data_IF_382941336498
#
_entry.id   IF_382941336498
#
_cell.length_a   1.000
_cell.length_b   1.000
_cell.length_c   1.000
_cell.angle_alpha   90.00
_cell.angle_beta   90.00
_cell.angle_gamma   90.00
#
_symmetry.space_group_name_H-M   'P 1'
#
loop_
_entity.id
_entity.type
_entity.pdbx_description
1 polymer ?
#
# COMPACT_ATOMS: atom_id res chain seq x y z
N UNK A 1 8.08 31.24 -25.55
CA UNK A 1 7.87 31.33 -24.38
C UNK A 1 8.02 30.01 -23.64
N UNK A 2 9.09 29.18 -24.05
CA UNK A 2 8.76 27.59 -23.86
C UNK A 2 8.09 27.42 -21.79
N UNK A 3 7.60 27.02 -22.24
CA UNK A 3 6.97 26.10 -20.70
C UNK A 3 7.95 25.03 -20.16
N UNK A 4 8.87 25.33 -19.65
CA UNK A 4 9.78 24.77 -18.71
C UNK A 4 8.92 23.78 -18.08
N UNK A 5 8.65 22.55 -18.04
CA UNK A 5 8.17 21.53 -17.36
C UNK A 5 9.02 20.86 -16.60
N UNK A 6 9.25 21.44 -15.20
CA UNK A 6 9.89 21.29 -13.70
C UNK A 6 9.44 19.94 -13.88
N UNK A 7 10.82 19.11 -13.59
CA UNK A 7 10.69 17.65 -13.86
C UNK A 7 10.39 17.44 -12.07
N UNK A 8 9.57 16.14 -12.11
CA UNK A 8 9.60 15.94 -10.57
C UNK A 8 9.73 14.62 -9.93
N UNK A 9 10.55 14.34 -9.00
CA UNK A 9 11.08 13.21 -8.40
C UNK A 9 10.05 12.92 -6.92
N UNK A 10 9.14 11.92 -6.66
CA UNK A 10 8.67 11.95 -5.81
C UNK A 10 7.70 13.10 -5.26
N UNK A 11 7.25 13.80 -6.00
CA UNK A 11 6.61 15.17 -5.67
C UNK A 11 7.83 16.49 -5.72
N UNK A 12 8.59 16.03 -5.19
CA UNK A 12 10.04 17.14 -5.01
C UNK A 12 10.14 17.77 -6.84
N UNK A 13 10.02 18.74 -6.74
CA UNK A 13 10.97 19.64 -7.81
C UNK A 13 12.46 19.41 -8.45
N UNK A 14 12.50 18.93 -9.38
CA UNK A 14 14.14 18.76 -9.93
C UNK A 14 14.72 19.51 -10.36
N UNK A 15 15.58 20.36 -10.31
CA UNK A 15 16.35 21.38 -10.77
C UNK A 15 16.86 21.34 -11.94
N UNK A 16 16.76 22.35 -12.73
CA UNK A 16 17.90 21.91 -14.03
C UNK A 16 19.43 21.87 -13.75
N UNK A 17 20.01 21.88 -13.00
CA UNK A 17 21.18 21.47 -12.22
C UNK A 17 21.48 20.12 -12.05
N UNK A 18 20.32 20.07 -11.11
CA UNK A 18 20.39 18.25 -11.11
C UNK A 18 20.32 17.58 -12.15
N UNK A 19 19.30 18.11 -13.15
CA UNK A 19 19.09 17.35 -14.31
C UNK A 19 20.26 17.47 -15.03
N UNK A 20 21.04 18.15 -15.08
CA UNK A 20 22.42 18.35 -15.59
C UNK A 20 23.60 17.44 -15.09
N UNK A 21 23.68 17.45 -14.03
CA UNK A 21 24.13 16.09 -12.91
C UNK A 21 23.85 15.19 -13.26
N UNK A 22 22.38 14.60 -13.53
CA UNK A 22 22.09 13.23 -14.04
C UNK A 22 22.51 12.73 -15.23
N UNK A 23 22.18 13.58 -15.84
CA UNK A 23 22.77 13.56 -17.73
C UNK A 23 24.08 13.20 -17.62
N UNK A 24 25.08 14.16 -16.75
CA UNK A 24 26.86 13.70 -16.66
C UNK A 24 27.20 12.33 -15.80
N UNK A 25 26.52 11.98 -14.77
CA UNK A 25 26.45 10.72 -14.46
C UNK A 25 26.11 9.39 -15.54
N UNK A 26 25.05 10.00 -16.36
CA UNK A 26 24.40 8.81 -17.29
C UNK A 26 25.87 8.75 -18.45
N UNK A 27 26.02 9.49 -19.12
CA UNK A 27 27.49 9.81 -20.11
C UNK A 27 29.12 9.23 -19.04
N UNK A 28 28.87 9.84 -18.07
CA UNK A 28 30.43 9.22 -17.36
C UNK A 28 29.98 7.78 -17.74
N UNK A 29 28.95 7.03 -17.05
CA UNK A 29 29.02 5.67 -16.46
C UNK A 29 28.33 5.00 -17.72
N UNK A 30 28.16 4.34 -18.79
CA UNK A 30 27.44 4.58 -20.33
C UNK A 30 27.00 2.62 -19.83
N UNK A 31 28.14 1.86 -19.09
CA UNK A 31 28.08 0.20 -18.84
C UNK A 31 27.70 -0.29 -18.02
N UNK A 32 27.17 1.04 -16.94
CA UNK A 32 26.03 0.52 -15.67
C UNK A 32 24.91 0.22 -16.38
N UNK A 33 24.07 -0.74 -15.57
CA UNK A 33 22.81 -1.20 -15.70
C UNK A 33 21.70 0.22 -15.18
N UNK A 34 20.26 0.30 -15.79
CA UNK A 34 19.50 1.50 -15.51
C UNK A 34 19.54 1.32 -13.56
N UNK A 35 19.44 0.13 -13.09
CA UNK A 35 18.77 -0.20 -11.90
C UNK A 35 20.30 0.51 -11.32
N UNK A 36 21.67 0.33 -11.50
CA UNK A 36 22.88 0.69 -11.17
C UNK A 36 22.79 1.86 -10.97
N UNK A 37 22.60 2.67 -12.43
CA UNK A 37 22.64 4.04 -12.73
C UNK A 37 21.53 4.67 -11.21
N UNK A 38 20.25 3.81 -11.31
CA UNK A 38 19.47 4.64 -10.41
C UNK A 38 20.26 4.42 -8.71
N UNK A 39 20.97 3.61 -8.37
CA UNK A 39 21.21 3.84 -7.42
C UNK A 39 22.39 4.90 -7.03
N UNK A 40 23.11 4.99 -8.30
CA UNK A 40 23.99 6.05 -8.13
C UNK A 40 23.44 7.47 -8.07
N UNK A 41 22.34 7.41 -9.06
CA UNK A 41 21.53 8.77 -8.57
C UNK A 41 20.87 9.06 -6.94
N UNK A 42 20.37 7.79 -6.86
CA UNK A 42 19.85 8.13 -5.32
C UNK A 42 20.81 8.58 -4.23
N UNK A 43 22.05 7.86 -4.44
CA UNK A 43 23.32 7.94 -3.42
C UNK A 43 23.92 9.71 -3.32
N UNK A 44 24.07 9.97 -4.40
CA UNK A 44 24.78 11.87 -5.01
C UNK A 44 23.21 12.74 -4.67
N UNK A 45 21.93 12.27 -4.76
CA UNK A 45 21.43 13.07 -4.77
C UNK A 45 20.59 13.19 -3.17
N UNK A 46 20.77 12.18 -2.23
CA UNK A 46 20.37 11.87 -1.26
C UNK A 46 19.05 11.27 -1.25
N UNK A 47 18.50 10.84 -2.37
CA UNK A 47 17.16 10.39 -2.50
C UNK A 47 17.01 8.78 -1.76
N UNK A 48 17.14 8.63 -0.37
CA UNK A 48 16.53 8.19 0.56
C UNK A 48 15.19 8.07 1.15
N UNK A 49 15.04 6.50 1.79
CA UNK A 49 13.53 6.21 2.39
C UNK A 49 14.53 7.02 4.22
N UNK A 50 13.32 7.27 4.64
CA UNK A 50 13.76 7.47 5.98
C UNK A 50 14.99 6.46 6.87
N UNK A 51 14.38 4.98 6.32
CA UNK A 51 15.13 4.45 6.69
C UNK A 51 16.98 4.16 6.48
N UNK A 52 16.86 5.17 5.74
CA UNK A 52 18.49 5.03 5.08
C UNK A 52 18.51 4.36 3.62
N UNK A 53 17.61 3.31 3.35
CA UNK A 53 17.54 2.62 2.09
C UNK A 53 17.26 3.59 0.48
N UNK A 54 17.84 3.42 -0.57
CA UNK A 54 18.03 3.99 -1.48
C UNK A 54 16.53 3.84 -2.31
N UNK A 55 16.11 5.27 -2.45
CA UNK A 55 14.84 4.92 -3.64
C UNK A 55 14.86 4.43 -4.99
N UNK A 56 15.82 3.59 -5.25
CA UNK A 56 16.27 2.91 -6.54
C UNK A 56 14.90 2.84 -7.62
N UNK A 57 14.36 2.06 -6.97
CA UNK A 57 13.25 1.91 -8.02
C UNK A 57 12.48 3.15 -8.82
N UNK A 58 12.21 4.04 -7.80
CA UNK A 58 11.35 4.96 -7.95
C UNK A 58 12.25 6.19 -8.82
N UNK A 59 13.47 6.16 -8.53
CA UNK A 59 14.55 6.54 -9.28
C UNK A 59 14.30 5.66 -10.68
N UNK A 60 14.75 4.55 -11.00
CA UNK A 60 15.09 3.94 -12.14
C UNK A 60 13.86 4.54 -12.59
N UNK A 61 12.19 4.44 -12.50
CA UNK A 61 11.16 5.33 -13.21
C UNK A 61 11.20 6.46 -13.35
N UNK A 62 12.07 7.13 -12.53
CA UNK A 62 11.72 8.50 -13.06
C UNK A 62 12.92 8.32 -14.19
N UNK A 63 13.91 7.91 -14.28
CA UNK A 63 15.16 7.99 -15.30
C UNK A 63 14.34 7.63 -16.61
N UNK A 64 13.68 6.23 -16.17
CA UNK A 64 13.00 5.73 -17.51
C UNK A 64 11.82 7.13 -18.03
N UNK A 65 11.11 7.97 -16.98
CA UNK A 65 10.05 8.82 -18.06
C UNK A 65 10.67 10.13 -18.53
N UNK A 66 12.52 10.06 -18.05
CA UNK A 66 13.09 11.61 -18.45
C UNK A 66 13.43 11.07 -19.84
N UNK A 67 14.02 10.05 -20.29
CA UNK A 67 14.51 8.90 -21.36
C UNK A 67 13.02 9.15 -22.48
N UNK A 68 12.35 8.71 -22.18
CA UNK A 68 11.13 8.72 -23.04
C UNK A 68 10.37 9.72 -23.21
N UNK A 69 10.71 11.31 -22.38
CA UNK A 69 10.66 12.49 -23.01
C UNK A 69 11.64 13.10 -23.73
N UNK A 70 12.90 12.19 -24.05
CA UNK A 70 13.86 12.61 -24.56
C UNK A 70 15.00 13.83 -23.91
N UNK A 71 14.83 13.69 -22.22
CA UNK A 71 15.37 14.85 -21.47
C UNK A 71 16.86 14.43 -20.99
N UNK A 72 16.64 12.89 -21.46
CA UNK A 72 17.93 12.26 -20.80
C UNK A 72 18.09 11.38 -21.60
N UNK A 73 19.64 10.48 -22.17
CA UNK A 73 19.55 9.29 -22.95
C UNK A 73 20.05 8.09 -22.02
N UNK A 74 19.02 6.93 -21.68
CA UNK A 74 19.91 6.04 -21.00
C UNK A 74 20.44 4.53 -21.98
N UNK A 75 20.90 4.19 -21.31
CA UNK A 75 21.60 2.74 -21.99
C UNK A 75 20.70 2.15 -22.24
N UNK A 76 20.66 1.27 -23.16
CA UNK A 76 19.67 0.15 -23.80
C UNK A 76 19.44 -0.90 -22.50
N UNK A 77 18.21 -0.95 -22.97
CA UNK A 77 17.81 -2.20 -21.66
C UNK A 77 17.89 -3.42 -22.44
N UNK A 78 19.01 -4.14 -21.13
CA UNK A 78 19.46 -5.40 -21.37
C UNK A 78 17.58 -6.17 -21.31
N UNK A 79 17.38 -6.99 -22.27
CA UNK A 79 16.13 -7.77 -22.30
C UNK A 79 16.73 -9.09 -21.71
N UNK A 80 16.78 -9.77 -20.34
CA UNK A 80 16.70 -10.18 -20.02
C UNK A 80 15.94 -10.20 -18.64
N UNK A 81 14.72 -10.55 -18.66
CA UNK A 81 13.45 -10.25 -17.57
C UNK A 81 12.90 -12.40 -18.11
N UNK A 82 13.00 -13.14 -17.83
CA UNK A 82 12.23 -14.29 -17.81
C UNK A 82 10.57 -13.87 -17.43
N UNK A 83 10.34 -14.11 -18.42
CA UNK A 83 8.14 -13.91 -18.12
C UNK A 83 8.02 -14.84 -17.13
N UNK A 84 8.04 -14.18 -15.70
CA UNK A 84 7.75 -14.85 -14.35
C UNK A 84 6.29 -14.37 -14.95
N UNK A 85 5.64 -15.55 -15.23
CA UNK A 85 4.32 -15.38 -15.24
C UNK A 85 3.97 -15.46 -13.15
N UNK A 86 2.64 -14.59 -13.13
CA UNK A 86 2.39 -14.19 -11.31
C UNK A 86 2.69 -15.65 -10.99
N UNK A 87 3.47 -15.42 -10.03
CA UNK A 87 3.94 -16.65 -9.29
C UNK A 87 2.83 -17.23 -8.18
N UNK A 88 2.41 -18.60 -8.85
CA UNK A 88 1.12 -19.27 -8.54
C UNK A 88 1.51 -19.63 -6.95
N UNK A 89 -0.06 -19.26 -6.16
CA UNK A 89 0.20 -19.45 -4.37
C UNK A 89 0.74 -21.06 -4.27
N UNK A 90 0.99 -21.49 -3.65
CA UNK A 90 1.17 -22.80 -3.66
C UNK A 90 -0.30 -23.37 -2.61
N UNK A 91 -0.80 -24.51 -2.42
CA UNK A 91 -2.20 -24.52 -2.22
C UNK A 91 -1.37 -26.02 -1.26
N UNK A 92 -1.37 -25.80 -0.06
CA UNK A 92 -1.23 -26.85 1.18
C UNK A 92 -2.52 -27.38 2.06
N UNK A 93 -2.04 -28.22 2.62
CA UNK A 93 -3.09 -28.59 3.88
C UNK A 93 -2.66 -27.59 4.94
N UNK A 94 -2.27 -26.84 5.29
CA UNK A 94 -2.13 -26.16 6.34
C UNK A 94 -3.18 -24.74 6.07
N UNK A 95 -3.62 -24.50 5.40
CA UNK A 95 -4.92 -23.41 4.69
C UNK A 95 -6.20 -24.13 4.74
N UNK A 96 -6.40 -25.78 5.00
CA UNK A 96 -7.59 -26.12 4.71
C UNK A 96 -8.95 -25.77 5.61
N UNK A 97 -10.04 -25.39 5.35
CA UNK A 97 -11.03 -25.19 6.44
C UNK A 97 -10.97 -25.99 7.43
N UNK A 98 -11.26 -24.93 8.34
CA UNK A 98 -10.98 -25.74 9.79
C UNK A 98 -12.65 -25.43 10.53
N UNK A 99 -12.37 -26.48 11.95
CA UNK A 99 -13.87 -26.57 12.29
C UNK A 99 -14.42 -25.19 12.78
N UNK A 100 -15.90 -25.11 12.74
CA UNK A 100 -16.94 -24.01 13.03
C UNK A 100 -16.35 -23.17 14.37
N UNK A 101 -15.60 -22.41 14.56
CA UNK A 101 -15.74 -21.74 15.87
C UNK A 101 -16.82 -20.48 15.76
N UNK A 102 -17.72 -20.57 16.62
CA UNK A 102 -18.76 -19.94 17.01
C UNK A 102 -19.19 -19.82 18.42
N UNK A 103 -17.73 -19.17 18.93
CA UNK A 103 -18.31 -18.98 20.72
C UNK A 103 -18.36 -17.28 20.85
N UNK A 104 -17.98 -17.31 22.16
CA UNK A 104 -18.43 -15.72 22.47
C UNK A 104 -16.46 -15.02 22.32
N UNK A 105 -16.89 -13.59 21.91
CA UNK A 105 -15.65 -13.31 22.10
C UNK A 105 -14.60 -13.18 23.31
N UNK A 106 -15.27 -12.98 24.22
CA UNK A 106 -14.25 -13.24 25.52
C UNK A 106 -13.65 -14.68 25.85
N UNK A 107 -14.02 -15.52 24.87
CA UNK A 107 -13.40 -16.70 25.18
C UNK A 107 -12.14 -17.45 24.08
N UNK A 108 -12.37 -16.42 23.24
CA UNK A 108 -10.91 -16.08 22.51
C UNK A 108 -10.06 -14.79 23.17
N UNK A 109 -10.04 -14.05 24.13
CA UNK A 109 -9.41 -12.99 24.64
C UNK A 109 -8.51 -13.81 24.93
N UNK A 110 -6.85 -13.15 24.90
CA UNK A 110 -6.83 -11.14 24.39
C UNK A 110 -6.85 -11.95 22.97
N UNK A 111 -7.55 -11.12 22.14
CA UNK A 111 -7.47 -10.76 20.84
C UNK A 111 -5.91 -10.17 20.16
N UNK A 112 -4.94 -10.71 19.50
CA UNK A 112 -3.85 -9.69 19.21
C UNK A 112 -3.81 -10.32 17.59
N UNK A 113 -2.90 -9.50 17.52
CA UNK A 113 -2.31 -9.22 15.72
C UNK A 113 -0.80 -8.91 15.64
N UNK A 114 -0.52 -10.38 14.86
CA UNK A 114 0.75 -11.15 15.28
C UNK A 114 1.11 -10.75 13.78
N UNK A 115 2.14 -9.47 13.48
CA UNK A 115 2.78 -9.27 12.23
C UNK A 115 3.57 -10.27 11.32
N UNK A 116 3.32 -10.49 9.96
CA UNK A 116 4.42 -11.51 9.56
C UNK A 116 5.82 -11.17 8.58
N UNK A 117 6.53 -11.75 9.93
CA UNK A 117 8.27 -11.75 9.53
C UNK A 117 8.83 -12.26 8.65
N UNK A 118 8.60 -13.48 8.77
CA UNK A 118 9.79 -14.66 8.26
C UNK A 118 8.62 -15.41 6.72
N UNK A 119 9.64 -16.12 6.30
CA UNK A 119 8.64 -16.81 5.29
C UNK A 119 7.82 -17.49 4.72
N UNK A 120 7.65 -18.90 5.55
CA UNK A 120 6.47 -19.57 6.14
C UNK A 120 5.35 -19.09 6.18
N UNK A 121 5.51 -18.25 7.24
CA UNK A 121 3.69 -17.22 7.82
C UNK A 121 4.04 -16.35 6.64
N UNK A 122 4.43 -15.96 5.64
CA UNK A 122 4.24 -15.48 4.20
C UNK A 122 3.77 -16.16 3.17
N UNK A 123 4.03 -17.40 3.03
CA UNK A 123 3.28 -18.59 2.14
C UNK A 123 2.21 -18.68 2.61
N UNK A 124 2.02 -18.93 3.95
CA UNK A 124 0.78 -19.53 4.69
C UNK A 124 -0.71 -18.42 4.73
N UNK A 125 0.26 -17.04 4.69
CA UNK A 125 -1.13 -15.79 4.73
C UNK A 125 -1.23 -15.70 3.15
N UNK A 126 -0.76 -15.96 2.07
CA UNK A 126 -1.04 -15.81 1.11
C UNK A 126 -1.67 -17.29 0.50
N UNK A 127 -1.88 -18.42 0.88
CA UNK A 127 -2.48 -19.38 0.95
C UNK A 127 -3.94 -18.72 1.62
N UNK A 128 -4.01 -18.38 3.05
CA UNK A 128 -5.51 -18.08 3.28
C UNK A 128 -6.16 -17.01 2.30
N UNK A 129 -5.34 -15.94 1.75
CA UNK A 129 -5.65 -14.81 1.13
C UNK A 129 -6.10 -15.14 0.00
N UNK A 130 -5.48 -16.01 -0.70
CA UNK A 130 -5.59 -16.71 -2.05
C UNK A 130 -7.36 -17.31 -1.71
N UNK A 131 -7.56 -18.51 -0.85
CA UNK A 131 -8.27 -19.16 -0.91
C UNK A 131 -10.32 -18.93 -0.39
N UNK A 132 -9.75 -17.95 0.24
CA UNK A 132 -11.35 -16.94 1.30
C UNK A 132 -10.94 -16.05 1.03
N UNK A 133 -10.02 -14.81 0.49
CA UNK A 133 -10.51 -13.67 -0.05
C UNK A 133 -11.14 -13.65 -0.88
N UNK A 134 -12.17 -12.60 -1.47
CA UNK A 134 -13.30 -12.64 -2.86
C UNK A 134 -12.18 -11.85 -3.72
N UNK A 135 -11.54 -11.11 -3.69
CA UNK A 135 -10.22 -11.14 -4.54
C UNK A 135 -8.89 -11.54 -5.03
N UNK A 136 -8.91 -12.99 -3.93
CA UNK A 136 -7.66 -13.40 -4.01
C UNK A 136 -6.82 -13.06 -3.49
N UNK A 137 -5.49 -13.69 -3.54
CA UNK A 137 -4.03 -13.17 -3.47
C UNK A 137 -3.53 -12.04 -5.11
N UNK A 138 -3.36 -11.08 -4.66
CA UNK A 138 -2.45 -9.79 -5.95
C UNK A 138 -1.51 -9.21 -4.88
N UNK A 139 -0.41 -9.48 -5.90
CA UNK A 139 0.98 -8.77 -5.81
C UNK A 139 0.92 -7.43 -4.63
N UNK A 140 1.06 -6.55 -3.69
CA UNK A 140 0.90 -5.14 -3.53
C UNK A 140 1.26 -4.48 -3.87
N UNK A 141 1.31 -3.28 -4.79
CA UNK A 141 1.87 -2.44 -5.11
C UNK A 141 2.42 -1.35 -3.83
N UNK A 142 3.52 -0.77 -3.98
CA UNK A 142 4.69 -0.20 -2.51
C UNK A 142 4.33 -1.00 -1.31
N UNK A 143 4.63 0.12 -0.62
CA UNK A 143 4.51 -0.77 1.08
C UNK A 143 3.57 -1.60 1.39
N UNK A 144 3.77 -2.43 2.35
CA UNK A 144 3.09 -3.55 2.98
C UNK A 144 3.21 -3.81 4.09
N UNK A 145 1.93 -4.13 5.17
CA UNK A 145 2.66 -5.24 6.19
C UNK A 145 1.54 -6.06 6.53
N UNK A 146 1.36 -7.00 6.54
CA UNK A 146 0.78 -8.57 6.96
C UNK A 146 0.45 -8.94 8.75
N UNK A 147 -0.94 -8.87 8.67
CA UNK A 147 -0.86 -9.68 9.83
C UNK A 147 -1.63 -10.85 9.76
N UNK A 148 -1.98 -11.86 11.12
CA UNK A 148 -3.04 -12.89 11.23
C UNK A 148 -3.18 -12.23 12.61
N UNK A 149 -5.22 -12.56 13.06
CA UNK A 149 -5.56 -12.23 13.75
C UNK A 149 -5.53 -13.68 14.36
N UNK A 150 -5.58 -13.55 15.84
CA UNK A 150 -4.83 -14.67 16.91
C UNK A 150 -5.70 -14.35 17.85
N UNK A 151 -6.36 -15.83 18.41
CA UNK A 151 -6.62 -15.57 19.91
C UNK A 151 -5.92 -16.25 20.42
N UNK A 152 -5.48 -15.57 21.64
CA UNK A 152 -4.48 -15.82 23.01
C UNK A 152 -4.55 -17.00 23.79
N UNK A 153 -6.27 -17.02 23.79
CA UNK A 153 -6.46 -17.99 24.36
C UNK A 153 -6.40 -19.99 23.85
N UNK A 154 -6.60 -19.83 22.62
CA UNK A 154 -6.30 -21.06 21.79
C UNK A 154 -5.46 -21.17 20.84
N UNK A 155 -4.69 -20.30 20.62
CA UNK A 155 -3.56 -19.94 19.39
C UNK A 155 -4.13 -19.79 18.15
N UNK A 156 -5.61 -20.14 17.90
CA UNK A 156 -5.96 -19.88 17.10
C UNK A 156 -5.81 -18.73 15.71
N UNK A 157 -5.42 -19.19 14.55
CA UNK A 157 -5.56 -18.13 13.79
C UNK A 157 -6.86 -17.65 12.97
N UNK A 158 -7.62 -16.37 13.44
CA UNK A 158 -8.83 -16.16 13.19
C UNK A 158 -9.62 -15.55 12.12
N UNK A 159 -8.08 -15.19 11.41
CA UNK A 159 -8.76 -13.80 9.82
C UNK A 159 -7.15 -13.34 9.47
N UNK A 160 -7.02 -12.76 8.80
CA UNK A 160 -5.65 -11.98 7.87
C UNK A 160 -6.22 -10.07 7.83
N UNK A 161 -4.85 -9.47 7.85
CA UNK A 161 -4.71 -8.26 7.38
C UNK A 161 -3.81 -7.83 6.41
N UNK A 162 -4.29 -6.93 5.74
CA UNK A 162 -2.96 -5.97 4.85
C UNK A 162 -3.36 -4.88 4.83
N UNK A 163 -2.31 -3.71 5.44
CA UNK A 163 -2.16 -2.68 4.98
C UNK A 163 -0.86 -2.57 3.83
N UNK A 164 -1.31 -1.67 2.90
CA UNK A 164 -0.50 -1.15 2.02
C UNK A 164 -0.79 0.42 1.65
N UNK A 165 0.52 0.55 0.71
CA UNK A 165 0.48 1.87 0.14
C UNK A 165 -1.40 2.44 -0.24
N UNK A 166 -1.49 3.30 -0.45
CA UNK A 166 -2.78 4.04 -0.54
C UNK A 166 -3.21 4.17 -2.63
N UNK A 167 -4.27 4.27 -2.83
CA UNK A 167 -4.61 4.60 -4.03
C UNK A 167 -3.69 6.05 -4.13
N UNK A 168 -3.22 6.40 -5.72
CA UNK A 168 -2.84 7.80 -5.81
C UNK A 168 -4.36 9.09 -6.27
N UNK A 169 -4.75 8.73 -6.35
CA UNK A 169 -6.06 9.39 -6.33
C UNK A 169 -7.61 9.19 -6.27
N UNK A 170 -7.89 9.33 -5.44
CA UNK A 170 -9.16 8.87 -5.03
C UNK A 170 -10.03 10.41 -4.61
N UNK A 171 -11.11 10.90 -5.55
CA UNK A 171 -12.19 12.09 -5.31
C UNK A 171 -12.56 12.41 -4.04
N UNK A 172 -13.39 11.28 -3.53
CA UNK A 172 -14.26 11.52 -2.38
C UNK A 172 -13.48 12.04 -1.00
N UNK A 173 -12.43 11.20 -0.88
CA UNK A 173 -11.21 11.05 -0.30
C UNK A 173 -10.47 12.70 -0.08
N UNK A 174 -10.02 12.69 -1.31
CA UNK A 174 -9.05 14.10 -1.48
C UNK A 174 -10.09 15.22 -0.77
N UNK A 175 -11.25 15.36 -1.30
CA UNK A 175 -12.42 16.63 -1.28
C UNK A 175 -12.23 16.68 0.15
N UNK A 176 -12.81 15.03 1.06
CA UNK A 176 -12.65 15.09 2.36
C UNK A 176 -11.65 15.48 3.32
N UNK A 177 -10.14 15.06 2.80
CA UNK A 177 -9.07 15.64 3.39
C UNK A 177 -8.95 17.38 2.97
N UNK A 178 -9.72 18.15 2.02
CA UNK A 178 -9.30 19.09 1.60
C UNK A 178 -8.06 19.65 1.48
N UNK A 179 -7.09 18.98 0.90
CA UNK A 179 -5.45 19.19 0.26
C UNK A 179 -6.06 19.32 -1.17
N UNK A 180 -4.79 20.02 -1.72
CA UNK A 180 -4.36 20.59 -2.91
C UNK A 180 -3.86 19.48 -3.68
N UNK A 181 -3.18 19.25 -4.81
CA UNK A 181 -3.07 18.27 -5.63
C UNK A 181 -1.21 18.20 -5.11
N UNK A 182 -0.42 18.99 -5.19
CA UNK A 182 0.87 19.75 -4.58
C UNK A 182 0.67 18.80 -2.89
N UNK A 183 0.12 18.97 -2.33
CA UNK A 183 -0.23 18.57 -1.01
C UNK A 183 0.08 17.01 -0.77
N UNK A 184 -0.82 16.61 -1.91
CA UNK A 184 -1.42 15.24 -1.98
C UNK A 184 0.08 14.58 -2.26
N UNK A 185 0.82 14.89 -3.52
CA UNK A 185 1.77 14.34 -3.88
C UNK A 185 2.66 14.06 -2.96
N UNK A 186 3.25 15.36 -1.74
CA UNK A 186 4.02 15.07 -1.11
C UNK A 186 3.69 13.96 0.04
N UNK A 187 2.03 14.32 0.34
CA UNK A 187 1.84 13.75 1.71
C UNK A 187 1.29 12.40 1.88
N UNK A 188 1.02 12.16 0.29
CA UNK A 188 -0.01 10.83 0.66
C UNK A 188 0.67 9.71 1.04
N UNK A 189 2.06 9.24 1.11
CA UNK A 189 2.66 8.51 1.92
C UNK A 189 2.25 8.02 3.19
N UNK A 190 1.93 9.49 3.84
CA UNK A 190 1.34 8.99 5.23
C UNK A 190 -0.32 8.61 5.56
N UNK A 191 -0.70 8.29 3.98
CA UNK A 191 -1.78 7.04 4.30
C UNK A 191 -1.81 6.15 3.87
N UNK A 192 -2.55 4.65 4.79
CA UNK A 192 -2.35 3.78 4.29
C UNK A 192 -3.85 2.51 4.46
N UNK A 193 -3.59 1.86 3.22
CA UNK A 193 -4.90 1.11 2.98
C UNK A 193 -5.16 0.29 3.35
N UNK A 194 -6.31 -0.47 4.12
CA UNK A 194 -6.32 -1.61 4.75
C UNK A 194 -7.04 -2.66 3.07
N UNK A 195 -6.08 -3.06 2.86
CA UNK A 195 -6.10 -3.37 1.38
C UNK A 195 -6.83 -5.33 1.33
N UNK A 196 -6.80 -5.40 2.33
CA UNK A 196 -7.09 -6.83 2.36
C UNK A 196 -7.21 -6.73 4.09
N UNK A 197 -8.73 -7.34 4.28
CA UNK A 197 -9.52 -8.28 5.42
C UNK A 197 -10.16 -9.03 5.40
N UNK A 198 -9.61 -10.43 5.98
CA UNK A 198 -9.93 -11.71 5.99
C UNK A 198 -10.75 -11.80 7.47
N UNK A 199 -11.79 -12.31 7.83
CA UNK A 199 -12.35 -13.51 8.96
C UNK A 199 -12.52 -14.48 8.03
N UNK A 200 -11.57 -15.66 8.57
CA UNK A 200 -12.38 -17.15 7.76
C UNK A 200 -13.60 -17.43 7.98
N UNK A 201 -14.15 -18.31 6.84
CA UNK A 201 -15.84 -18.30 6.61
C UNK A 201 -16.35 -19.46 7.59
N UNK A 202 -15.13 -20.15 8.29
CA UNK A 202 -15.74 -20.92 9.57
C UNK A 202 -15.36 -20.33 11.02
N UNK A 203 -15.54 -18.95 11.33
CA UNK A 203 -15.26 -18.08 12.57
C UNK A 203 -16.01 -17.22 12.41
N UNK A 204 -17.63 -17.79 13.24
CA UNK A 204 -18.28 -16.96 13.13
C UNK A 204 -18.80 -15.94 14.57
N UNK A 205 -17.72 -15.11 14.88
CA UNK A 205 -17.88 -15.06 16.39
C UNK A 205 -17.89 -13.06 16.16
N UNK A 206 -19.15 -12.31 16.76
CA UNK A 206 -19.58 -11.80 16.98
C UNK A 206 -18.73 -10.72 17.69
N UNK A 207 -18.81 -9.53 16.86
CA UNK A 207 -17.61 -8.20 17.23
C UNK A 207 -16.47 -8.42 16.73
N UNK A 208 -16.03 -10.04 16.54
CA UNK A 208 -14.58 -10.04 16.16
C UNK A 208 -13.68 -9.22 15.02
N UNK A 209 -14.50 -8.96 14.23
CA UNK A 209 -13.99 -8.10 12.70
C UNK A 209 -13.67 -6.57 13.67
N UNK A 210 -15.00 -6.07 14.16
CA UNK A 210 -14.52 -4.67 14.70
C UNK A 210 -13.20 -4.47 15.99
N UNK A 211 -13.45 -5.38 16.66
CA UNK A 211 -12.10 -5.57 17.92
C UNK A 211 -11.25 -6.05 17.27
N UNK A 212 -10.75 -6.36 16.08
CA UNK A 212 -9.54 -6.64 15.26
C UNK A 212 -8.95 -5.14 14.37
N UNK A 213 -10.46 -4.78 13.80
CA UNK A 213 -10.13 -3.29 13.18
C UNK A 213 -9.18 -2.14 14.67
N UNK A 214 -9.81 -1.96 15.49
CA UNK A 214 -10.06 -1.20 16.84
C UNK A 214 -8.35 -1.86 17.16
N UNK A 215 -7.81 -2.92 17.03
CA UNK A 215 -6.42 -2.97 17.49
C UNK A 215 -5.56 -2.71 16.36
N UNK A 216 -5.64 -3.14 15.11
CA UNK A 216 -5.02 -2.59 13.95
C UNK A 216 -4.74 -0.98 13.73
N UNK A 217 -5.56 -0.11 14.26
CA UNK A 217 -5.78 1.12 14.26
C UNK A 217 -4.48 1.48 15.59
N UNK A 218 -4.44 0.70 16.55
CA UNK A 218 -3.67 1.01 17.31
C UNK A 218 -2.33 0.58 17.25
N UNK A 219 -1.95 -0.84 16.75
CA UNK A 219 -1.00 -1.68 16.02
C UNK A 219 0.20 -1.15 15.06
N UNK A 220 -0.48 -0.86 13.79
CA UNK A 220 -0.11 -1.10 12.73
C UNK A 220 0.81 0.68 12.89
N UNK A 221 0.11 1.64 13.41
CA UNK A 221 1.21 2.48 12.72
C UNK A 221 2.57 3.15 13.77
N UNK A 222 2.91 2.20 14.66
CA UNK A 222 3.49 2.00 15.02
C UNK A 222 4.71 0.79 14.60
N UNK A 223 4.31 0.03 14.22
CA UNK A 223 4.56 -0.97 12.76
C UNK A 223 5.01 -0.37 11.74
N UNK A 224 4.76 0.10 11.30
CA UNK A 224 4.92 0.87 10.17
C UNK A 224 5.82 1.49 10.07
N UNK A 225 5.95 2.82 10.88
CA UNK A 225 7.18 3.37 11.43
C UNK A 225 8.20 2.90 11.58
N UNK A 226 8.42 1.67 12.43
CA UNK A 226 9.30 0.88 12.70
C UNK A 226 10.18 0.29 11.47
N UNK A 227 8.82 -0.14 10.40
CA UNK A 227 9.41 -0.27 8.98
C UNK A 227 9.90 0.34 8.40
N UNK A 228 9.61 1.33 7.89
CA UNK A 228 9.35 2.81 7.04
C UNK A 228 9.72 3.66 7.25
N UNK A 229 10.07 4.41 8.67
CA UNK A 229 10.85 5.61 9.01
C UNK A 229 9.70 6.20 8.98
N UNK A 230 8.05 6.27 8.99
CA UNK A 230 7.20 7.51 9.25
C UNK A 230 5.76 6.75 9.57
N UNK A 231 5.31 7.72 10.51
CA UNK A 231 3.95 7.29 10.96
C UNK A 231 3.24 7.67 9.91
N UNK A 232 1.79 6.39 9.45
CA UNK A 232 0.98 7.11 8.78
C UNK A 232 -0.24 7.86 10.11
N UNK A 233 -1.02 8.75 9.41
CA UNK A 233 -1.78 9.75 10.14
C UNK A 233 -3.24 9.67 9.63
N UNK A 234 -3.25 8.59 8.87
CA UNK A 234 -4.76 8.09 7.76
C UNK A 234 -4.13 6.82 7.68
N UNK A 235 -5.83 5.52 8.06
CA UNK A 235 -6.23 4.57 7.12
C UNK A 235 -7.14 5.45 6.66
N UNK A 236 -7.47 4.03 5.28
CA UNK A 236 -8.69 4.07 4.37
C UNK A 236 -9.06 2.60 4.08
N UNK A 237 -10.11 2.39 3.74
CA UNK A 237 -10.47 1.27 2.96
C UNK A 237 -11.55 1.22 2.04
N UNK A 238 -12.10 0.31 1.07
CA UNK A 238 -12.54 0.34 -0.19
C UNK A 238 -13.31 -1.20 0.19
N UNK A 239 -14.71 -0.41 0.37
CA UNK A 239 -15.74 -2.18 0.60
C UNK A 239 -16.65 -1.75 -0.60
N UNK A 240 -16.83 -3.28 -0.97
CA UNK A 240 -17.60 -3.67 -2.25
C UNK A 240 -19.16 -3.93 -1.87
N UNK A 241 -19.89 -2.98 -1.71
CA UNK A 241 -21.26 -2.49 -1.29
C UNK A 241 -22.11 -4.01 -1.88
N UNK A 242 -21.90 -4.35 -2.95
CA UNK A 242 -22.50 -5.46 -3.42
C UNK A 242 -22.07 -6.69 -2.28
N UNK A 243 -21.37 -6.78 -1.71
CA UNK A 243 -20.31 -8.11 -1.42
C UNK A 243 -20.52 -7.73 -0.14
N UNK A 244 -20.48 -6.57 0.86
CA UNK A 244 -20.32 -6.29 2.11
C UNK A 244 -21.22 -4.64 2.59
N UNK A 245 -21.60 -4.85 3.39
CA UNK A 245 -22.38 -3.79 4.30
C UNK A 245 -21.14 -2.73 4.78
N UNK A 246 -20.45 -2.80 5.07
CA UNK A 246 -19.25 -2.44 5.58
C UNK A 246 -19.43 -2.24 7.45
N UNK A 247 -19.96 -2.80 7.93
CA UNK A 247 -20.69 -2.64 9.09
C UNK A 247 -19.65 -2.74 10.08
N UNK A 248 -18.25 -3.87 10.55
CA UNK A 248 -17.88 -3.85 10.83
C UNK A 248 -16.90 -2.57 11.38
N UNK A 249 -16.37 -1.75 10.06
CA UNK A 249 -15.71 -0.33 9.92
C UNK A 249 -16.76 0.53 10.60
N UNK A 250 -18.30 0.58 10.54
CA UNK A 250 -18.56 1.56 11.72
C UNK A 250 -18.77 1.24 12.39
N UNK A 251 -18.74 -0.05 13.20
CA UNK A 251 -18.67 -0.39 14.34
C UNK A 251 -17.48 0.16 15.26
N UNK A 252 -16.32 -0.07 14.37
CA UNK A 252 -15.23 0.41 14.65
C UNK A 252 -14.50 2.04 14.15
N UNK A 253 -15.73 2.85 14.05
CA UNK A 253 -15.66 4.49 13.90
C UNK A 253 -14.80 4.53 13.09
N UNK A 254 -14.66 4.01 11.57
CA UNK A 254 -14.57 4.53 10.80
C UNK A 254 -15.52 5.45 10.40
N UNK A 255 -15.19 6.67 9.70
CA UNK A 255 -15.94 7.51 8.86
C UNK A 255 -16.11 7.30 7.41
N UNK A 256 -17.34 7.17 6.80
CA UNK A 256 -17.50 6.72 5.35
C UNK A 256 -17.91 8.21 4.71
N UNK A 257 -16.85 8.17 3.54
CA UNK A 257 -16.48 9.75 2.77
C UNK A 257 -16.45 9.60 1.34
N UNK A 258 -17.71 8.61 0.96
CA UNK A 258 -18.21 8.75 -0.16
C UNK A 258 -17.65 7.40 -0.90
N UNK A 259 -18.31 7.12 -2.50
CA UNK A 259 -18.08 5.98 -3.30
C UNK A 259 -16.91 6.30 -4.66
N UNK A 260 -16.49 5.28 -4.88
CA UNK A 260 -15.39 5.69 -6.06
C UNK A 260 -16.27 5.47 -7.17
N UNK A 261 -15.51 5.54 -8.75
CA UNK A 261 -16.18 6.14 -9.59
C UNK A 261 -16.10 4.55 -10.27
N UNK A 262 -15.60 3.46 -10.00
CA UNK A 262 -15.27 2.17 -10.09
C UNK A 262 -14.31 1.90 -11.38
N UNK A 263 -12.99 3.21 -11.19
CA UNK A 263 -11.74 3.03 -11.67
C UNK A 263 -10.80 2.21 -11.13
N UNK A 264 -10.07 1.65 -11.82
CA UNK A 264 -8.36 0.71 -11.36
C UNK A 264 -7.87 1.82 -10.62
N UNK A 265 -6.88 1.09 -9.82
CA UNK A 265 -5.45 1.90 -9.82
C UNK A 265 -4.74 2.58 -10.41
N UNK A 266 -4.34 1.59 -11.56
CA UNK A 266 -3.81 2.49 -12.43
C UNK A 266 -4.47 3.01 -14.23
N UNK A 267 -5.58 3.19 -13.71
CA UNK A 267 -6.38 3.71 -15.00
C UNK A 267 -5.98 5.36 -15.25
N UNK A 268 -5.27 5.28 -16.35
CA UNK A 268 -4.16 6.65 -17.07
C UNK A 268 -5.33 6.67 -18.21
N UNK A 269 -6.06 5.77 -18.97
CA UNK A 269 -6.70 6.11 -19.61
C UNK A 269 -8.12 6.50 -19.84
N UNK A 270 -8.75 6.89 -19.08
CA UNK A 270 -10.11 7.53 -18.12
C UNK A 270 -10.96 6.16 -18.49
N UNK A 271 -10.73 4.66 -18.57
CA UNK A 271 -11.33 3.65 -19.21
C UNK A 271 -12.31 3.43 -18.25
N UNK A 272 -13.42 3.23 -17.85
CA UNK A 272 -14.11 2.84 -17.16
C UNK A 272 -14.34 1.09 -17.37
N UNK A 273 -13.25 0.48 -17.15
CA UNK A 273 -12.67 -0.86 -16.80
C UNK A 273 -13.97 -1.45 -15.49
N UNK A 274 -15.15 -1.28 -16.14
CA UNK A 274 -16.03 -2.51 -15.04
C UNK A 274 -16.20 -2.55 -13.95
N UNK A 275 -14.90 -2.30 -12.77
CA UNK A 275 -15.00 -2.69 -11.37
C UNK A 275 -15.69 -1.73 -10.50
N UNK A 276 -16.55 -2.67 -9.90
CA UNK A 276 -17.57 -2.30 -8.85
C UNK A 276 -17.12 -0.67 -8.14
N UNK A 277 -18.24 -0.37 -8.25
CA UNK A 277 -18.44 0.91 -7.22
C UNK A 277 -18.05 0.52 -5.80
N UNK A 278 -16.88 0.91 -4.92
CA UNK A 278 -16.56 0.56 -3.41
C UNK A 278 -17.34 1.83 -2.71
N UNK A 279 -17.84 1.94 -1.75
CA UNK A 279 -17.50 2.52 -0.70
C UNK A 279 -16.08 2.75 0.13
N UNK A 280 -16.08 4.07 0.23
CA UNK A 280 -14.64 4.77 0.85
C UNK A 280 -15.19 5.03 2.72
N UNK A 281 -14.11 4.09 3.45
CA UNK A 281 -13.98 4.20 4.97
C UNK A 281 -12.79 4.52 5.05
N UNK A 282 -12.49 6.16 5.85
CA UNK A 282 -11.25 6.86 6.86
C UNK A 282 -11.15 6.20 7.89
N UNK A 283 -10.03 6.35 8.39
CA UNK A 283 -9.88 6.37 10.22
C UNK A 283 -8.78 7.51 10.28
N UNK A 284 -9.03 8.44 11.35
CA UNK A 284 -7.65 9.67 11.12
C UNK A 284 -7.39 8.79 12.62
N UNK A 285 -5.60 8.78 12.41
CA UNK A 285 -4.83 8.60 13.50
C UNK A 285 -3.97 9.23 14.21
N UNK A 286 -4.38 10.67 14.00
CA UNK A 286 -4.15 12.00 14.47
C UNK A 286 -5.25 12.92 14.49
N UNK A 287 -5.40 13.20 15.66
CA UNK A 287 -6.30 14.75 15.84
C UNK A 287 -5.85 15.80 14.85
N UNK A 288 -4.76 16.04 14.44
CA UNK A 288 -3.91 16.77 13.49
C UNK A 288 -3.83 16.15 11.89
N UNK A 289 -4.20 15.13 11.67
CA UNK A 289 -4.07 14.77 10.29
C UNK A 289 -4.37 15.77 9.12
N UNK A 290 -5.50 16.61 9.21
CA UNK A 290 -5.28 17.55 8.60
C UNK A 290 -4.05 18.97 8.39
N UNK A 291 -3.93 18.94 9.45
CA UNK A 291 -2.52 19.73 9.30
C UNK A 291 -1.82 19.18 8.93
N UNK A 292 -1.42 17.88 9.19
CA UNK A 292 -0.18 16.74 8.65
C UNK A 292 -0.26 16.77 7.24
N UNK A 293 -1.73 16.37 6.57
CA UNK A 293 -1.49 16.22 5.00
C UNK A 293 -1.91 17.80 4.29
N UNK A 294 -1.94 18.64 4.58
CA UNK A 294 -2.46 20.09 4.01
C UNK A 294 -2.12 20.98 4.56
N UNK A 295 -1.68 21.08 5.99
CA UNK A 295 -0.61 22.01 5.98
C UNK A 295 -1.80 23.23 6.99
N UNK A 296 -3.29 23.03 6.76
CA UNK A 296 -4.44 23.66 7.71
C UNK A 296 -3.93 23.18 9.13
#
# INVERSE_FOLDING_TARGET
MESRCLEKFCGHTVSTQQLGEITEIIETFPKLSRTELANTVCELFSWKRPTGKLKSVECRQFLERLDEKGAINLPACRKQYSNKGAAKVQRTGKAEIQPTISVNLKELSPISLTRIDNQEQRQLWYEYVDRYHYLGYQLPFGAQLRYFIQSGATNDILGCFQFSSPAWKMAPRDRWIGWADDQRRVNLQKIINNSRFLIFPWVKVKNLASTALSLAVKRVPGDWQGCYGYCPVLMETLVDRKRFRGTCYKAANWLHVGKTTGRGRMDRDHARQGVAVKEIYVYPLSSRFRQELAGC
#
